data_IF_424393169304
#
_entry.id   IF_424393169304
#
_cell.length_a   1.000
_cell.length_b   1.000
_cell.length_c   1.000
_cell.angle_alpha   90.00
_cell.angle_beta   90.00
_cell.angle_gamma   90.00
#
_symmetry.space_group_name_H-M   'P 1'
#
loop_
_entity.id
_entity.type
_entity.pdbx_description
1 polymer ?
#
# COMPACT_ATOMS: atom_id res chain seq x y z
N UNK A 1 -4.29 22.53 -11.92
CA UNK A 1 -4.79 21.36 -11.97
C UNK A 1 -4.03 20.17 -11.94
N UNK A 2 -3.99 19.19 -11.28
CA UNK A 2 -3.23 17.77 -11.61
C UNK A 2 -3.75 17.13 -13.21
N UNK A 3 -3.22 17.08 -14.12
CA UNK A 3 -3.53 16.65 -15.36
C UNK A 3 -4.17 14.93 -14.98
N UNK A 4 -5.36 15.03 -15.08
CA UNK A 4 -5.87 13.49 -15.15
C UNK A 4 -5.36 12.35 -16.07
N UNK A 5 -4.47 13.28 -16.77
CA UNK A 5 -3.72 12.12 -17.55
C UNK A 5 -2.45 11.10 -17.00
N UNK A 6 -2.11 12.16 -16.19
CA UNK A 6 -0.95 11.37 -15.11
C UNK A 6 -1.29 10.36 -13.90
N UNK A 7 -3.05 11.19 -13.18
CA UNK A 7 -3.30 9.68 -12.12
C UNK A 7 -3.80 9.09 -12.96
N UNK A 8 -4.23 8.45 -13.77
CA UNK A 8 -4.70 7.66 -14.66
C UNK A 8 -3.53 6.79 -15.16
N UNK A 9 -2.52 7.51 -15.61
CA UNK A 9 -1.11 6.87 -16.35
C UNK A 9 -0.37 5.96 -14.86
N UNK A 10 -0.36 6.81 -14.19
CA UNK A 10 0.30 6.18 -12.63
C UNK A 10 -0.52 5.48 -12.10
N UNK A 11 -1.87 4.85 -12.08
CA UNK A 11 -2.71 4.32 -11.96
C UNK A 11 -2.57 2.69 -11.95
N UNK A 12 -2.40 3.11 -13.80
CA UNK A 12 -1.75 1.91 -14.58
C UNK A 12 -0.75 1.06 -14.38
N UNK A 13 -0.07 1.60 -14.04
CA UNK A 13 1.11 1.48 -13.80
C UNK A 13 1.12 0.28 -12.84
N UNK A 14 0.69 0.72 -11.46
CA UNK A 14 0.25 0.12 -10.15
C UNK A 14 -0.45 -0.95 -10.83
N UNK A 15 -1.57 -1.36 -11.66
CA UNK A 15 -2.63 -2.13 -11.23
C UNK A 15 -1.62 -3.40 -12.25
N UNK A 16 -0.89 -2.57 -13.27
CA UNK A 16 0.31 -3.71 -13.96
C UNK A 16 1.01 -4.29 -13.77
N UNK A 17 1.64 -3.67 -12.64
CA UNK A 17 2.73 -4.26 -11.62
C UNK A 17 1.91 -5.37 -10.72
N UNK A 18 0.80 -4.95 -9.83
CA UNK A 18 0.63 -5.82 -9.10
C UNK A 18 -0.21 -7.37 -10.02
N UNK A 19 -0.13 -7.64 -11.21
CA UNK A 19 -0.62 -8.82 -12.30
C UNK A 19 0.56 -9.68 -11.34
N UNK A 20 1.91 -9.43 -11.16
CA UNK A 20 3.11 -10.45 -10.99
C UNK A 20 2.96 -10.39 -9.56
N UNK A 21 3.62 -11.69 -8.98
CA UNK A 21 3.83 -11.82 -7.30
C UNK A 21 4.73 -11.09 -6.69
N UNK A 22 4.59 -10.88 -5.81
CA UNK A 22 5.79 -9.92 -4.53
C UNK A 22 6.14 -8.82 -5.30
N UNK A 23 4.83 -7.99 -5.46
CA UNK A 23 5.43 -6.49 -6.06
C UNK A 23 4.46 -5.76 -5.16
N UNK A 24 3.77 -6.10 -4.01
CA UNK A 24 2.58 -4.99 -3.12
C UNK A 24 3.30 -4.13 -2.70
N UNK A 25 4.58 -4.40 -2.26
CA UNK A 25 5.87 -3.37 -1.98
C UNK A 25 6.17 -2.47 -2.37
N UNK A 26 6.54 -2.83 -3.85
CA UNK A 26 7.00 -1.84 -4.57
C UNK A 26 5.46 -1.12 -5.39
N UNK A 27 4.69 -1.41 -5.21
CA UNK A 27 3.57 -1.00 -5.64
C UNK A 27 2.69 0.20 -5.02
N UNK A 28 3.21 -0.06 -3.46
CA UNK A 28 2.62 0.60 -2.19
C UNK A 28 3.97 1.81 -2.40
N UNK A 29 5.10 1.44 -2.91
CA UNK A 29 6.23 3.00 -2.73
C UNK A 29 5.79 3.37 -4.09
N UNK A 30 5.08 2.90 -5.27
CA UNK A 30 4.50 4.03 -6.42
C UNK A 30 3.79 5.00 -5.95
N UNK A 31 2.32 4.07 -5.37
CA UNK A 31 1.86 5.42 -4.39
C UNK A 31 2.10 6.41 -3.56
N UNK A 32 2.97 5.65 -2.50
CA UNK A 32 3.66 6.85 -1.79
C UNK A 32 4.25 8.14 -2.99
N UNK A 33 5.17 7.70 -3.56
CA UNK A 33 5.60 8.48 -4.85
C UNK A 33 4.49 9.47 -5.96
N UNK A 34 4.00 8.84 -6.23
CA UNK A 34 2.63 9.69 -7.42
C UNK A 34 1.39 10.62 -6.35
N UNK A 35 1.39 10.32 -5.45
CA UNK A 35 0.81 10.88 -4.04
C UNK A 35 -1.14 10.45 -4.31
N UNK A 36 -1.18 10.73 -5.71
CA UNK A 36 -2.72 10.71 -6.13
C UNK A 36 -2.48 9.51 -7.02
N UNK A 37 -3.32 8.61 -6.90
CA UNK A 37 -3.89 7.44 -7.55
C UNK A 37 -5.45 7.04 -7.63
N UNK A 38 -5.86 6.47 -8.80
CA UNK A 38 -6.92 6.16 -8.87
C UNK A 38 -7.53 5.26 -7.78
N UNK A 39 -8.70 4.39 -7.84
CA UNK A 39 -9.35 3.64 -6.19
C UNK A 39 -9.22 2.04 -7.23
N UNK A 40 -8.83 2.26 -8.55
CA UNK A 40 -8.44 0.80 -9.04
C UNK A 40 -7.30 0.43 -8.63
N UNK A 41 -6.07 1.32 -8.74
CA UNK A 41 -5.12 1.03 -8.44
C UNK A 41 -4.51 0.33 -6.97
N UNK A 42 -5.42 1.14 -5.73
CA UNK A 42 -5.32 0.91 -4.32
C UNK A 42 -5.96 -0.62 -4.08
N UNK A 43 -6.94 -1.13 -4.96
CA UNK A 43 -7.80 -2.29 -5.29
C UNK A 43 -6.96 -3.31 -5.55
N UNK A 44 -6.13 -2.99 -6.31
CA UNK A 44 -5.04 -4.00 -7.07
C UNK A 44 -4.32 -4.56 -5.89
N UNK A 45 -3.74 -3.56 -5.04
CA UNK A 45 -2.48 -3.75 -4.45
C UNK A 45 -3.04 -4.84 -3.24
N UNK A 46 -4.40 -4.09 -2.84
CA UNK A 46 -5.08 -5.32 -1.53
C UNK A 46 -4.78 -6.51 -2.37
N UNK A 47 -5.52 -6.65 -3.71
CA UNK A 47 -6.03 -8.13 -3.97
C UNK A 47 -4.55 -8.89 -4.54
N UNK A 48 -3.06 -7.78 -4.82
CA UNK A 48 -1.49 -8.65 -4.39
C UNK A 48 -1.45 -8.86 -3.01
N UNK A 49 -1.57 -7.86 -2.01
CA UNK A 49 -1.42 -8.32 -0.51
C UNK A 49 -2.07 -9.51 -0.08
N UNK A 50 -3.08 -9.91 -0.60
CA UNK A 50 -4.31 -10.91 -0.43
C UNK A 50 -3.71 -12.41 -0.58
N UNK A 51 -3.41 -12.22 -1.90
CA UNK A 51 -2.56 -13.36 -2.76
C UNK A 51 -1.61 -13.78 -2.83
N UNK A 52 -0.47 -12.86 -2.17
CA UNK A 52 0.88 -13.28 -1.50
C UNK A 52 0.93 -13.56 -0.62
N UNK A 53 -0.47 -13.41 0.62
CA UNK A 53 -0.41 -13.24 1.73
C UNK A 53 1.20 -12.16 2.93
N UNK A 54 1.00 -11.12 1.71
CA UNK A 54 2.32 -10.33 2.16
C UNK A 54 1.67 -9.62 3.17
N UNK A 55 2.36 -10.22 4.94
CA UNK A 55 2.06 -9.10 5.71
C UNK A 55 2.90 -7.88 6.03
N UNK A 56 4.14 -7.85 5.44
CA UNK A 56 4.61 -6.74 5.87
C UNK A 56 3.78 -5.51 4.75
N UNK A 57 3.56 -5.86 3.34
CA UNK A 57 2.67 -4.78 2.53
C UNK A 57 1.29 -4.39 3.32
N UNK A 58 0.63 -5.40 3.75
CA UNK A 58 -0.57 -5.68 4.49
C UNK A 58 -0.79 -4.53 5.90
N UNK A 59 0.49 -5.02 6.40
CA UNK A 59 0.25 -3.58 7.60
C UNK A 59 0.46 -2.26 6.94
N UNK A 60 1.92 -1.99 6.13
CA UNK A 60 1.58 -0.50 5.78
C UNK A 60 0.30 -0.04 4.90
N UNK A 61 -0.37 -1.02 4.03
CA UNK A 61 -1.72 -0.45 3.75
C UNK A 61 -2.82 -0.18 4.62
N UNK A 62 -2.38 -1.33 5.49
CA UNK A 62 -3.54 -0.83 7.16
C UNK A 62 -3.41 0.62 7.57
N UNK A 63 -2.32 0.85 7.62
CA UNK A 63 -2.04 2.08 8.17
C UNK A 63 -2.31 3.49 7.58
N UNK A 64 -1.92 2.97 6.17
CA UNK A 64 -2.53 4.22 5.29
C UNK A 64 -4.19 4.02 5.80
N UNK A 65 -4.28 3.48 5.44
CA UNK A 65 -6.04 3.48 5.44
C UNK A 65 -6.78 3.95 6.39
N UNK A 66 -6.19 4.02 7.90
CA UNK A 66 -6.67 3.83 9.40
C UNK A 66 -6.61 5.41 9.10
N UNK A 67 -5.36 5.94 8.27
CA UNK A 67 -5.15 7.46 8.49
C UNK A 67 -6.35 8.30 7.53
N UNK A 68 -7.13 7.30 6.89
CA UNK A 68 -8.14 8.25 5.98
C UNK A 68 -9.42 7.99 6.91
N UNK A 69 -10.61 9.19 6.73
CA UNK A 69 -11.88 8.63 7.24
C UNK A 69 -12.44 7.44 6.35
N UNK A 70 -13.22 6.84 7.27
CA UNK A 70 -13.52 5.52 6.95
C UNK A 70 -14.66 5.56 5.62
N UNK A 71 -15.36 6.93 5.25
CA UNK A 71 -16.32 6.65 4.50
C UNK A 71 -15.20 6.97 2.87
N UNK A 72 -14.57 7.24 3.20
CA UNK A 72 -13.38 7.49 1.85
C UNK A 72 -12.23 6.34 1.58
N UNK A 73 -12.27 5.43 2.37
CA UNK A 73 -11.59 3.99 2.19
C UNK A 73 -12.31 3.73 0.95
N UNK A 74 -11.21 3.22 -0.07
CA UNK A 74 -11.65 2.32 -1.21
C UNK A 74 -12.11 1.32 -1.06
N UNK A 75 -11.41 0.52 0.00
CA UNK A 75 -11.44 -0.63 0.59
C UNK A 75 -11.75 -1.33 2.05
N UNK A 76 -12.68 -2.21 2.10
CA UNK A 76 -12.69 -2.75 3.48
C UNK A 76 -10.85 -3.58 3.98
N UNK A 77 -10.37 -3.07 5.04
CA UNK A 77 -9.14 -3.46 5.67
C UNK A 77 -9.65 -4.07 6.50
N UNK A 78 -10.79 -4.71 7.16
CA UNK A 78 -10.79 -5.40 7.88
C UNK A 78 -9.91 -7.33 7.85
N UNK A 79 -9.76 -7.70 6.56
CA UNK A 79 -9.08 -9.05 6.07
C UNK A 79 -7.58 -8.95 6.73
N UNK A 80 -7.13 -7.50 6.03
CA UNK A 80 -6.09 -7.10 6.59
C UNK A 80 -5.82 -6.76 8.10
N UNK A 81 -6.16 -6.42 8.52
CA UNK A 81 -5.99 -6.19 10.02
C UNK A 81 -6.03 -7.27 10.76
N UNK A 82 -6.92 -8.12 10.41
CA UNK A 82 -7.03 -9.78 10.74
C UNK A 82 -5.57 -10.62 10.37
N UNK A 83 -5.16 -10.27 9.07
CA UNK A 83 -3.61 -10.93 8.70
C UNK A 83 -2.74 -10.68 9.57
N UNK A 84 -2.17 -9.61 9.96
CA UNK A 84 -1.54 -8.24 10.45
C UNK A 84 -1.18 -8.70 12.04
N UNK A 85 -3.10 -9.11 12.29
CA UNK A 85 -3.07 -9.23 14.00
C UNK A 85 -2.79 -10.58 14.12
N UNK A 86 -2.84 -11.60 13.29
CA UNK A 86 -2.56 -12.91 13.40
C UNK A 86 -0.42 -13.10 13.04
N UNK A 87 -0.58 -12.50 12.27
CA UNK A 87 1.18 -12.99 11.93
C UNK A 87 2.25 -11.67 11.99
N UNK A 88 1.45 -10.61 11.84
CA UNK A 88 2.54 -9.37 11.85
C UNK A 88 3.27 -9.07 14.04
N UNK A 89 3.32 -10.16 14.44
CA UNK A 89 3.96 -10.33 15.95
C UNK A 89 4.75 -9.15 15.98
N UNK A 90 6.11 -8.78 15.31
CA UNK A 90 7.30 -8.55 15.18
C UNK A 90 7.15 -7.15 14.89
N UNK A 91 6.46 -7.00 13.64
CA UNK A 91 6.00 -5.80 12.99
C UNK A 91 5.20 -4.86 13.49
N UNK A 92 4.64 -5.17 14.82
CA UNK A 92 4.22 -4.21 15.12
C UNK A 92 4.94 -3.57 16.65
N UNK A 93 6.02 -4.32 16.57
CA UNK A 93 7.15 -3.45 17.29
C UNK A 93 8.31 -2.49 17.01
N UNK A 94 8.16 -3.07 15.09
CA UNK A 94 9.32 -2.51 14.52
C UNK A 94 9.20 -1.23 13.33
N UNK A 95 7.21 -1.24 13.20
CA UNK A 95 6.89 -0.48 12.38
C UNK A 95 5.88 0.63 13.19
N UNK A 96 6.41 1.98 12.59
CA UNK A 96 5.46 2.97 13.15
C UNK A 96 4.39 2.78 13.15
N UNK A 97 3.42 2.90 14.18
CA UNK A 97 1.66 2.56 14.37
C UNK A 97 1.01 3.78 13.81
N UNK A 98 1.61 4.81 13.26
CA UNK A 98 1.01 6.31 12.82
C UNK A 98 1.98 5.83 11.53
N UNK A 99 1.22 6.73 10.59
CA UNK A 99 1.64 6.89 9.09
C UNK A 99 2.52 8.67 8.81
N UNK A 100 3.71 7.78 9.37
CA UNK A 100 4.34 9.62 9.32
C UNK A 100 5.53 9.51 8.54
N UNK A 101 6.20 10.71 8.06
CA UNK A 101 7.08 10.30 7.00
C UNK A 101 8.54 9.45 7.16
N UNK A 102 9.08 8.52 8.15
CA UNK A 102 9.74 7.61 8.66
C UNK A 102 8.82 6.22 7.78
N UNK A 103 7.53 6.18 7.97
CA UNK A 103 6.91 4.82 7.42
C UNK A 103 7.18 5.22 6.09
N UNK A 104 6.79 6.18 5.47
CA UNK A 104 6.73 6.10 4.11
C UNK A 104 8.05 6.35 3.68
N UNK A 105 9.38 6.48 3.93
CA UNK A 105 10.89 6.31 3.40
C UNK A 105 11.08 4.90 3.91
N UNK A 106 10.57 4.13 4.78
CA UNK A 106 10.85 2.75 5.05
C UNK A 106 9.98 2.02 3.93
N UNK A 107 8.55 2.33 3.17
CA UNK A 107 8.52 1.59 2.02
C UNK A 107 9.13 2.05 0.87
N UNK A 108 9.97 3.21 0.50
CA UNK A 108 10.24 3.14 -0.50
C UNK A 108 11.55 2.54 -0.37
N UNK A 109 13.01 2.40 0.43
CA UNK A 109 14.18 1.86 1.03
C UNK A 109 13.85 0.02 0.94
N UNK A 110 12.75 -0.16 1.59
CA UNK A 110 12.44 -1.78 1.84
C UNK A 110 12.12 -2.25 0.05
N UNK A 111 11.31 -1.45 -0.63
CA UNK A 111 10.96 -1.78 -2.18
C UNK A 111 12.01 -1.95 -3.18
N UNK A 112 13.23 -1.11 -2.34
CA UNK A 112 14.35 -1.33 -3.52
C UNK A 112 14.23 -0.19 -4.72
N UNK A 113 13.58 0.44 -5.47
CA UNK A 113 13.07 0.82 -6.67
C UNK A 113 13.56 2.43 -6.55
N UNK A 114 13.63 3.12 -5.26
CA UNK A 114 14.17 4.23 -4.96
C UNK A 114 15.13 4.53 -4.49
N UNK A 115 16.21 3.85 -4.18
CA UNK A 115 17.56 3.79 -3.49
C UNK A 115 18.75 4.23 -4.86
#
# INVERSE_FOLDING_TARGET
MLDEGFIHKNSREIVELCQEPDTALTALAYWVKYENIDKDAICAIHKRICADMDIQSAYYLVRIMQAMPESERPIDIQPLMELVGEFGGELNNSLPTLVNREMLEQIQQESGVFS
#
